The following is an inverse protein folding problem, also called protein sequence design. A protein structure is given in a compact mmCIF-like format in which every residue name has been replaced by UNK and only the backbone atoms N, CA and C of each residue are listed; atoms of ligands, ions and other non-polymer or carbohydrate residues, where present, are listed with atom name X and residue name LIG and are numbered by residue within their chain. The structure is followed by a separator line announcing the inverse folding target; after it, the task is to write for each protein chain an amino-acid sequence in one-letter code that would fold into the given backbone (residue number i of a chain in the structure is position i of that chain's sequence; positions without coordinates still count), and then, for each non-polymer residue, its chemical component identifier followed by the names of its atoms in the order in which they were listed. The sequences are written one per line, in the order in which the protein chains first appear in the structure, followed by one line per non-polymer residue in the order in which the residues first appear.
data_IF_421983018870
#
_entry.id   IF_421983018870
#
_cell.length_a   1.000
_cell.length_b   1.000
_cell.length_c   1.000
_cell.angle_alpha   90.00
_cell.angle_beta   90.00
_cell.angle_gamma   90.00
#
_symmetry.space_group_name_H-M   'P 1'
#
loop_
_entity.id
_entity.type
_entity.pdbx_description
1 polymer ?
#
# COMPACT_ATOMS: atom_id res chain seq x y z
N UNK A 1 23.33 -7.13 12.15
CA UNK A 1 22.50 -7.01 12.48
C UNK A 1 21.43 -7.86 11.82
N UNK A 2 20.42 -8.47 12.83
CA UNK A 2 19.66 -9.14 12.21
C UNK A 2 18.72 -8.45 10.94
N UNK A 3 18.09 -9.28 9.84
CA UNK A 3 17.25 -8.63 8.97
C UNK A 3 16.12 -8.20 9.80
N UNK A 4 15.12 -6.67 9.37
CA UNK A 4 14.29 -6.28 10.01
C UNK A 4 13.11 -7.55 9.84
N UNK A 5 11.98 -7.18 10.83
CA UNK A 5 10.68 -7.90 10.88
C UNK A 5 10.06 -7.28 10.67
N UNK A 6 9.27 -7.31 8.81
CA UNK A 6 8.13 -6.81 8.54
C UNK A 6 6.64 -7.33 8.58
N UNK A 7 5.46 -6.74 9.39
CA UNK A 7 4.44 -7.07 9.62
C UNK A 7 3.32 -6.65 8.14
N UNK A 8 3.20 -7.84 7.33
CA UNK A 8 2.03 -7.31 6.28
C UNK A 8 0.77 -7.95 6.32
N UNK A 9 -0.30 -6.94 6.76
CA UNK A 9 -1.78 -6.92 6.34
C UNK A 9 -2.03 -6.93 4.78
N UNK A 10 -3.14 -7.88 5.08
CA UNK A 10 -3.69 -8.36 3.44
C UNK A 10 -2.68 -9.27 2.75
N UNK A 11 -1.43 -9.98 3.27
CA UNK A 11 -0.71 -10.58 2.34
C UNK A 11 -1.15 -11.58 1.39
N UNK A 12 -2.26 -11.88 1.64
CA UNK A 12 -3.09 -13.07 0.50
C UNK A 12 -2.91 -12.07 -0.92
N UNK A 13 -2.84 -10.51 -0.89
CA UNK A 13 -3.27 -10.42 -1.88
C UNK A 13 -2.21 -10.37 -3.15
N UNK A 14 -2.43 -9.50 -4.32
CA UNK A 14 -1.16 -9.52 -5.00
C UNK A 14 -0.10 -8.70 -4.99
N UNK A 15 -0.42 -7.32 -4.06
CA UNK A 15 1.13 -6.54 -3.65
C UNK A 15 1.64 -7.74 -2.47
N UNK A 16 0.78 -8.16 -1.59
CA UNK A 16 1.40 -8.62 -0.31
C UNK A 16 2.43 -10.11 -1.24
N UNK A 17 2.37 -10.69 -2.41
CA UNK A 17 2.64 -11.75 -3.06
C UNK A 17 3.84 -11.35 -3.70
N UNK A 18 4.01 -10.00 -4.05
CA UNK A 18 5.11 -9.21 -4.47
C UNK A 18 6.16 -8.93 -3.36
N UNK A 19 5.48 -8.35 -2.47
CA UNK A 19 6.52 -8.32 -1.71
C UNK A 19 7.27 -9.07 -1.11
N UNK A 20 6.36 -10.61 -0.28
CA UNK A 20 7.09 -11.40 -0.16
C UNK A 20 7.99 -12.43 -0.91
N UNK A 21 7.95 -12.70 -2.21
CA UNK A 21 8.37 -13.13 -3.46
C UNK A 21 9.93 -12.33 -3.31
N UNK A 22 9.76 -10.59 -3.61
CA UNK A 22 10.96 -9.48 -3.76
C UNK A 22 11.43 -9.50 -2.83
N UNK A 23 11.30 -9.05 -1.62
CA UNK A 23 11.85 -8.74 -0.48
C UNK A 23 12.15 -9.69 1.15
N UNK A 24 12.12 -11.43 0.10
CA UNK A 24 12.36 -12.35 1.43
C UNK A 24 14.15 -12.39 1.96
N UNK A 25 14.89 -11.77 1.27
CA UNK A 25 16.21 -11.57 1.13
C UNK A 25 16.50 -10.45 2.37
N UNK A 26 15.69 -9.47 1.84
CA UNK A 26 16.01 -8.10 2.72
C UNK A 26 15.10 -8.60 4.05
N UNK A 27 14.18 -9.15 4.64
CA UNK A 27 13.34 -8.96 5.71
C UNK A 27 13.03 -10.49 6.03
N UNK A 28 12.43 -10.41 7.42
CA UNK A 28 11.69 -11.67 7.73
C UNK A 28 10.10 -10.90 7.84
N UNK A 29 9.22 -11.93 7.57
CA UNK A 29 8.02 -11.42 7.63
C UNK A 29 7.04 -11.95 8.57
N UNK A 30 6.52 -11.23 9.09
CA UNK A 30 4.82 -11.83 9.85
C UNK A 30 3.69 -11.15 9.04
N UNK A 31 2.93 -12.16 8.68
CA UNK A 31 2.07 -12.53 7.66
C UNK A 31 0.53 -12.15 8.13
N UNK A 32 -0.03 -11.42 7.84
CA UNK A 32 -1.77 -11.26 8.72
C UNK A 32 -2.69 -11.92 7.76
N UNK A 33 -3.34 -12.49 7.53
CA UNK A 33 -4.45 -13.52 6.70
C UNK A 33 -5.37 -13.32 7.58
N UNK A 34 -6.99 -13.21 6.80
CA UNK A 34 -8.44 -13.44 6.82
C UNK A 34 -8.48 -14.37 6.96
N UNK A 35 -9.45 -14.53 5.88
CA UNK A 35 -10.24 -15.92 5.06
C UNK A 35 -9.34 -17.07 4.41
N UNK A 36 -8.44 -16.19 3.51
CA UNK A 36 -7.36 -16.65 2.49
C UNK A 36 -5.99 -16.72 3.08
N UNK A 37 -5.57 -18.11 3.51
CA UNK A 37 -4.82 -18.30 3.83
C UNK A 37 -3.91 -18.98 2.71
N UNK A 38 -2.60 -18.42 2.38
CA UNK A 38 -1.79 -19.28 1.10
C UNK A 38 -0.91 -19.90 1.78
N UNK A 39 -0.06 -21.13 1.29
CA UNK A 39 0.74 -21.71 1.56
C UNK A 39 2.00 -20.38 1.75
N UNK A 40 2.92 -20.62 3.65
CA UNK A 40 3.98 -20.46 3.99
C UNK A 40 4.92 -20.68 4.14
N UNK A 41 6.25 -20.14 3.70
CA UNK A 41 7.65 -20.74 4.77
C UNK A 41 7.81 -20.96 5.65
N UNK A 42 8.57 -21.76 6.04
CA UNK A 42 9.58 -22.23 7.44
C UNK A 42 9.63 -20.74 8.01
N UNK A 43 9.98 -19.79 7.41
CA UNK A 43 10.80 -18.20 7.68
C UNK A 43 9.52 -17.14 7.88
N UNK A 44 8.14 -17.39 7.88
CA UNK A 44 7.37 -16.57 7.72
C UNK A 44 6.53 -17.01 8.90
N UNK A 45 6.16 -15.65 9.97
CA UNK A 45 4.92 -16.24 10.71
C UNK A 45 3.91 -15.92 9.86
N UNK A 46 3.15 -16.69 10.84
CA UNK A 46 1.81 -16.69 9.86
C UNK A 46 0.62 -16.22 11.46
N UNK A 47 0.08 -15.11 11.09
CA UNK A 47 -1.33 -14.66 11.79
C UNK A 47 -2.65 -14.66 10.70
N UNK A 48 -3.67 -15.50 11.51
CA UNK A 48 -4.91 -14.80 11.12
C UNK A 48 -6.02 -14.43 11.85
N UNK A 49 -6.48 -13.08 11.04
CA UNK A 49 -7.08 -12.03 12.29
C UNK A 49 -8.29 -11.35 11.40
N UNK A 50 -9.07 -10.82 11.51
CA UNK A 50 -9.65 -9.48 11.18
C UNK A 50 -8.68 -8.46 11.58
N UNK A 51 -8.91 -7.17 11.11
CA UNK A 51 -7.79 -6.15 11.18
C UNK A 51 -8.90 -5.20 12.17
N UNK A 52 -10.53 -5.60 12.03
CA UNK A 52 -11.08 -4.52 12.89
C UNK A 52 -10.85 -5.15 14.62
N UNK A 53 -10.48 -6.03 14.92
CA UNK A 53 -9.98 -6.50 16.13
C UNK A 53 -8.69 -5.91 16.41
N UNK A 54 -9.12 -4.95 17.18
CA UNK A 54 -7.94 -3.98 18.16
C UNK A 54 -6.74 -5.34 18.46
N UNK A 55 -7.47 -6.22 19.89
CA UNK A 55 -6.54 -6.81 20.41
C UNK A 55 -5.64 -7.56 19.53
N UNK A 56 -6.05 -8.12 18.44
CA UNK A 56 -5.53 -8.81 17.46
C UNK A 56 -4.47 -7.91 16.77
N UNK A 57 -4.57 -7.21 16.38
CA UNK A 57 -3.60 -6.13 15.92
C UNK A 57 -2.76 -5.66 16.82
N UNK A 58 -2.74 -5.39 17.89
CA UNK A 58 -1.74 -5.29 19.30
C UNK A 58 -0.89 -6.11 19.34
N UNK A 59 -1.46 -7.55 18.99
CA UNK A 59 -0.54 -9.29 19.38
C UNK A 59 0.39 -8.80 17.76
N UNK A 60 -0.26 -8.48 16.79
CA UNK A 60 0.38 -8.81 15.36
C UNK A 60 1.31 -7.60 15.27
N UNK A 61 1.27 -6.53 15.45
CA UNK A 61 2.33 -5.61 15.41
C UNK A 61 3.41 -5.32 16.81
N UNK A 62 3.51 -6.69 17.80
CA UNK A 62 4.11 -6.67 18.77
C UNK A 62 5.40 -7.32 18.28
N UNK A 63 6.50 -6.49 18.05
CA UNK A 63 8.02 -7.21 18.27
C UNK A 63 8.49 -7.04 16.80
N UNK A 64 7.66 -6.12 15.86
CA UNK A 64 7.94 -5.98 14.59
C UNK A 64 8.46 -4.40 14.19
N UNK A 65 9.40 -4.21 13.67
CA UNK A 65 10.55 -2.94 12.97
C UNK A 65 9.44 -2.02 12.11
N UNK A 66 8.39 -2.58 11.36
CA UNK A 66 7.72 -2.00 10.46
C UNK A 66 6.32 -2.48 10.16
N UNK A 67 5.06 -1.91 9.77
CA UNK A 67 4.27 -2.61 9.02
C UNK A 67 3.93 -2.19 7.81
N UNK A 68 3.73 -2.79 7.06
CA UNK A 68 3.02 -2.47 5.38
C UNK A 68 1.80 -3.22 5.82
N UNK A 69 0.67 -1.92 5.38
CA UNK A 69 -0.96 -2.53 5.46
C UNK A 69 -1.39 -1.99 4.23
N UNK A 70 -1.93 -3.51 3.93
CA UNK A 70 -2.21 -4.21 2.35
C UNK A 70 -3.78 -4.13 2.31
N UNK A 71 -4.16 -4.79 3.49
CA UNK A 71 -5.73 -5.47 3.99
C UNK A 71 -6.08 -4.50 3.56
N UNK A 72 -7.54 -4.48 2.71
CA UNK A 72 -8.53 -3.87 2.06
C UNK A 72 -9.66 -5.00 2.05
N UNK A 73 -10.41 -5.07 2.61
CA UNK A 73 -12.43 -5.62 2.51
C UNK A 73 -12.70 -5.11 1.21
N UNK A 74 -12.68 -5.88 0.56
CA UNK A 74 -13.88 -5.66 -1.05
C UNK A 74 -14.77 -6.82 -0.82
N UNK A 75 -16.03 -6.36 -0.43
CA UNK A 75 -17.34 -6.54 0.15
C UNK A 75 -17.52 -6.91 -1.11
N UNK A 76 -17.74 -8.44 -1.35
CA UNK A 76 -18.54 -9.52 -2.39
C UNK A 76 -20.47 -9.58 -1.42
N UNK A 77 -21.16 -9.30 -2.54
CA UNK A 77 -22.61 -8.97 -2.64
C UNK A 77 -23.43 -8.62 -3.07
N UNK A 78 -24.88 -8.72 -3.21
CA UNK A 78 -26.05 -8.31 -4.27
C UNK A 78 -25.98 -6.71 -4.21
N UNK A 79 -25.97 -6.07 -2.68
CA UNK A 79 -26.70 -4.69 -3.08
C UNK A 79 -24.77 -3.82 -2.79
N UNK A 80 -25.06 -2.87 -3.96
CA UNK A 80 -24.03 -1.99 -3.65
C UNK A 80 -24.09 -1.22 -2.55
N UNK A 81 -25.03 -0.47 -1.93
CA UNK A 81 -25.14 -0.07 -0.54
C UNK A 81 -24.77 -0.74 0.31
N UNK A 82 -24.89 -2.01 0.64
CA UNK A 82 -24.26 -2.78 1.52
C UNK A 82 -22.79 -3.03 1.33
N UNK A 83 -22.36 -3.44 0.32
CA UNK A 83 -20.98 -3.37 0.13
C UNK A 83 -19.78 -2.21 0.58
N UNK A 84 -20.70 -0.88 0.14
CA UNK A 84 -20.07 0.13 0.13
C UNK A 84 -19.86 0.24 1.68
N UNK A 85 -20.77 -0.08 2.53
CA UNK A 85 -20.90 0.32 4.06
C UNK A 85 -19.63 -1.05 4.90
N UNK A 86 -19.94 -1.90 4.40
CA UNK A 86 -18.94 -2.81 4.72
C UNK A 86 -17.64 -2.59 4.62
N UNK A 87 -17.23 -1.91 3.48
CA UNK A 87 -16.10 -1.08 3.01
C UNK A 87 -15.62 0.18 4.04
N UNK A 88 -16.39 0.85 4.47
CA UNK A 88 -16.60 1.55 4.96
C UNK A 88 -15.74 1.68 6.24
N UNK A 89 -16.65 0.96 6.73
CA UNK A 89 -16.22 0.50 8.44
C UNK A 89 -15.06 -0.08 8.68
N UNK A 90 -14.81 -1.50 7.52
CA UNK A 90 -13.80 -2.33 7.41
C UNK A 90 -12.27 -1.61 7.30
N UNK A 91 -12.35 -0.78 6.76
CA UNK A 91 -11.07 -0.21 5.95
C UNK A 91 -10.77 1.13 6.78
N UNK A 92 -12.45 1.80 7.44
CA UNK A 92 -11.87 3.19 8.15
C UNK A 92 -11.29 2.43 9.76
N UNK A 93 -12.12 1.70 10.21
CA UNK A 93 -11.72 1.13 12.00
C UNK A 93 -10.24 0.03 11.63
N UNK A 94 -10.52 -0.68 10.56
CA UNK A 94 -9.05 -1.66 10.37
C UNK A 94 -7.83 -0.85 10.46
N UNK A 95 -8.24 0.05 9.13
CA UNK A 95 -6.91 1.38 9.21
C UNK A 95 -6.56 2.30 10.53
N UNK A 96 -7.21 2.55 11.51
CA UNK A 96 -7.48 3.44 13.02
C UNK A 96 -6.54 1.77 13.52
N UNK A 97 -7.22 0.96 13.90
CA UNK A 97 -6.59 -0.13 14.53
C UNK A 97 -5.44 -0.76 14.26
N UNK A 98 -4.62 -1.06 13.08
CA UNK A 98 -3.43 -1.00 12.75
C UNK A 98 -2.33 0.08 13.18
N UNK A 99 -2.75 1.35 12.91
CA UNK A 99 -1.84 2.39 12.57
C UNK A 99 -1.40 2.87 14.38
N UNK A 100 -2.53 2.74 15.57
CA UNK A 100 -2.65 3.04 16.64
C UNK A 100 -1.96 1.50 17.50
N UNK A 101 -2.33 0.20 17.10
CA UNK A 101 -1.39 -1.05 17.63
C UNK A 101 0.33 -0.87 17.19
N UNK A 102 0.61 -0.37 15.88
CA UNK A 102 1.76 0.10 15.74
C UNK A 102 2.43 1.13 16.88
N UNK A 103 1.71 1.94 16.98
CA UNK A 103 1.99 2.83 17.51
C UNK A 103 2.47 2.78 19.37
N UNK A 104 1.21 1.95 19.72
CA UNK A 104 1.29 1.23 21.01
C UNK A 104 2.48 0.12 21.51
N UNK A 105 2.76 -0.47 20.13
CA UNK A 105 3.82 -1.41 20.19
C UNK A 105 5.24 -0.51 19.84
N UNK A 106 5.33 0.68 19.74
CA UNK A 106 6.65 0.96 19.40
C UNK A 106 7.13 1.26 17.61
N UNK A 107 6.29 0.67 17.14
CA UNK A 107 6.46 0.34 15.51
C UNK A 107 6.59 1.94 14.84
N UNK A 108 7.72 2.54 14.54
CA UNK A 108 7.94 3.69 13.83
C UNK A 108 7.18 4.30 12.21
N UNK A 109 7.87 2.79 11.50
CA UNK A 109 7.26 2.94 10.10
C UNK A 109 6.59 1.84 9.74
N UNK A 110 5.05 3.27 9.05
CA UNK A 110 4.06 2.50 8.65
C UNK A 110 4.33 2.84 7.14
N UNK A 111 3.82 1.86 6.44
CA UNK A 111 3.61 1.88 4.88
C UNK A 111 2.55 1.61 4.54
N UNK A 112 1.27 2.34 3.62
CA UNK A 112 0.20 2.28 3.89
C UNK A 112 -0.08 2.05 2.54
N UNK A 113 -0.85 0.98 1.69
CA UNK A 113 -1.33 1.15 0.59
C UNK A 113 -2.87 1.97 0.04
N UNK A 114 -2.12 3.20 -0.52
CA UNK A 114 -3.27 4.45 -1.22
C UNK A 114 -3.47 3.84 -2.17
N UNK A 115 -4.44 4.52 -2.87
CA UNK A 115 -4.77 4.26 -4.32
C UNK A 115 -4.94 5.40 -4.78
N UNK A 116 -4.47 5.21 -6.32
CA UNK A 116 -4.72 6.81 -7.58
C UNK A 116 -6.29 7.17 -7.41
N UNK A 117 -7.28 6.35 -7.28
CA UNK A 117 -8.52 6.97 -7.35
C UNK A 117 -8.92 7.86 -6.04
N UNK A 118 -8.07 8.40 -5.23
CA UNK A 118 -8.11 9.35 -4.28
C UNK A 118 -7.96 10.79 -4.87
N UNK A 119 -7.06 10.56 -6.03
CA UNK A 119 -7.44 11.83 -6.76
C UNK A 119 -8.02 11.46 -8.36
N UNK A 120 -8.57 10.37 -8.82
CA UNK A 120 -9.24 9.96 -9.93
C UNK A 120 -9.82 10.30 -10.38
N UNK A 121 -10.92 12.01 -9.95
CA UNK A 121 -11.69 12.37 -10.98
C UNK A 121 -10.38 13.38 -11.99
N UNK A 122 -9.58 13.95 -11.58
CA UNK A 122 -8.37 14.75 -12.68
C UNK A 122 -7.79 13.26 -13.25
N UNK A 123 -7.64 12.79 -13.31
CA UNK A 123 -7.45 11.52 -14.46
C UNK A 123 -8.30 11.69 -15.37
N UNK A 124 -9.99 11.72 -15.11
CA UNK A 124 -11.18 11.69 -15.65
C UNK A 124 -11.02 13.27 -16.72
N UNK A 125 -10.52 13.69 -16.15
CA UNK A 125 -10.46 15.45 -16.83
C UNK A 125 -8.91 15.27 -17.60
N UNK A 126 -8.02 14.42 -17.50
CA UNK A 126 -6.96 14.53 -18.00
C UNK A 126 -5.96 15.19 -17.53
N UNK A 127 -6.02 15.55 -16.47
CA UNK A 127 -5.24 16.55 -15.69
C UNK A 127 -3.99 15.81 -15.18
N UNK A 128 -3.05 16.10 -15.72
CA UNK A 128 -1.43 15.24 -14.95
C UNK A 128 -1.63 15.88 -13.09
N UNK A 129 -1.17 14.40 -12.42
CA UNK A 129 -1.71 15.17 -11.20
C UNK A 129 -0.23 14.78 -10.13
N UNK A 130 0.20 15.66 -9.18
CA UNK A 130 0.93 15.54 -8.35
C UNK A 130 0.56 15.24 -7.12
N UNK A 131 1.13 14.43 -6.06
CA UNK A 131 0.80 14.35 -4.64
C UNK A 131 -0.14 15.11 -3.49
N UNK A 132 0.67 16.41 -3.80
CA UNK A 132 -0.02 17.24 -3.26
C UNK A 132 -1.16 18.56 -3.83
N UNK A 133 -1.61 17.90 -4.63
CA UNK A 133 -3.07 18.08 -5.24
C UNK A 133 -4.52 18.12 -4.17
N UNK A 134 -5.32 18.72 -4.31
CA UNK A 134 -6.07 18.12 -3.11
C UNK A 134 -7.06 16.99 -3.41
N UNK A 135 -7.37 16.33 -2.61
CA UNK A 135 -7.86 14.96 -2.44
C UNK A 135 -9.35 15.29 -3.49
N UNK A 136 -9.44 14.60 -4.38
CA UNK A 136 -10.94 14.13 -5.54
C UNK A 136 -10.98 13.13 -5.56
N UNK A 137 -11.57 11.90 -5.04
CA UNK A 137 -11.88 10.62 -5.31
C UNK A 137 -12.89 10.62 -5.90
N UNK A 138 -13.12 9.41 -7.05
CA UNK A 138 -14.00 9.13 -8.40
C UNK A 138 -14.66 8.22 -7.93
N UNK A 139 -14.25 7.64 -6.02
CA UNK A 139 -14.98 6.75 -5.81
C UNK A 139 -15.53 6.60 -4.75
N UNK A 140 -16.33 5.76 -3.76
CA UNK A 140 -15.96 5.58 -1.84
C UNK A 140 -14.66 4.64 -1.62
N UNK A 141 -14.49 4.10 -2.38
CA UNK A 141 -13.17 3.10 -2.14
C UNK A 141 -11.55 4.18 -2.76
N UNK A 142 -12.25 4.99 -2.91
CA UNK A 142 -10.88 6.77 -2.86
C UNK A 142 -11.11 7.18 -1.95
N UNK A 143 -12.47 7.62 -1.33
CA UNK A 143 -12.56 8.48 -0.29
C UNK A 143 -11.95 7.89 1.21
N UNK A 144 -12.59 6.53 1.02
CA UNK A 144 -11.64 5.98 2.36
C UNK A 144 -10.48 5.80 2.34
N UNK A 145 -9.59 5.25 1.37
CA UNK A 145 -8.01 5.47 1.18
C UNK A 145 -7.64 6.65 1.41
N UNK A 146 -8.16 8.14 1.25
CA UNK A 146 -8.07 9.65 1.47
C UNK A 146 -8.02 9.30 3.16
N UNK A 147 -9.02 8.73 3.69
CA UNK A 147 -9.16 8.80 5.35
C UNK A 147 -8.14 8.64 5.73
N UNK A 148 -7.28 7.35 5.33
CA UNK A 148 -6.67 6.35 5.46
C UNK A 148 -4.93 7.38 5.18
N UNK A 149 -4.65 8.53 4.74
CA UNK A 149 -3.65 9.04 4.03
C UNK A 149 -3.71 10.27 5.03
N UNK A 150 -5.51 11.07 5.33
CA UNK A 150 -5.43 11.65 6.93
C UNK A 150 -4.93 11.19 8.20
N UNK A 151 -5.35 10.45 8.13
CA UNK A 151 -5.00 9.46 9.64
C UNK A 151 -3.46 9.37 10.10
N UNK A 152 -3.01 8.92 8.50
CA UNK A 152 -1.38 8.52 8.38
C UNK A 152 -0.81 9.95 8.92
N UNK A 153 -1.13 11.15 8.13
CA UNK A 153 -0.28 12.30 8.80
C UNK A 153 -0.81 13.14 9.87
N UNK A 154 -1.82 12.24 10.64
CA UNK A 154 -2.25 12.68 11.92
C UNK A 154 -0.99 11.74 12.91
N UNK A 155 -0.68 10.70 12.48
CA UNK A 155 -0.16 9.66 12.97
C UNK A 155 1.56 10.27 13.50
N UNK A 156 1.98 10.81 12.17
CA UNK A 156 3.54 11.66 11.79
C UNK A 156 3.63 12.63 12.74
N UNK A 157 2.66 13.88 12.35
CA UNK A 157 2.93 15.24 13.16
C UNK A 157 2.12 14.92 14.73
N UNK A 158 1.66 14.13 15.01
CA UNK A 158 1.04 13.95 16.35
C UNK A 158 2.05 12.87 17.15
N UNK A 159 2.70 11.82 16.71
CA UNK A 159 3.55 11.09 17.35
C UNK A 159 4.94 10.77 16.87
N UNK A 160 5.33 10.96 15.92
CA UNK A 160 6.67 11.62 14.93
C UNK A 160 7.03 9.52 14.58
N UNK A 161 5.89 9.33 14.36
CA UNK A 161 5.69 8.46 13.31
C UNK A 161 5.81 7.88 11.58
N UNK A 162 7.23 7.73 11.16
CA UNK A 162 7.16 7.26 9.20
C UNK A 162 5.94 7.00 8.85
N UNK A 163 5.28 7.77 8.34
CA UNK A 163 3.98 7.38 7.54
C UNK A 163 3.94 7.86 6.14
N UNK A 164 4.25 6.18 5.07
CA UNK A 164 4.21 6.30 3.89
C UNK A 164 3.19 6.31 3.34
N UNK A 165 2.26 6.96 2.21
CA UNK A 165 1.32 6.46 1.76
C UNK A 165 1.22 6.50 -0.03
N UNK A 166 1.29 5.02 -0.43
CA UNK A 166 1.39 4.45 -1.49
C UNK A 166 0.35 4.40 -2.70
N UNK A 167 -0.44 5.76 -3.48
CA UNK A 167 -0.98 5.64 -4.22
C UNK A 167 -1.01 4.86 -5.41
N UNK A 168 -0.98 3.40 -5.13
CA UNK A 168 -1.07 2.38 -5.99
C UNK A 168 -1.53 2.71 -7.47
N UNK A 169 -1.33 2.41 -8.61
CA UNK A 169 -1.82 2.67 -9.94
C UNK A 169 -2.05 0.99 -10.30
N UNK A 170 -2.19 0.69 -11.37
CA UNK A 170 -2.28 -1.49 -11.97
C UNK A 170 -1.34 -2.03 -11.45
N UNK A 171 -1.18 -2.92 -10.64
CA UNK A 171 -0.40 -3.93 -10.09
C UNK A 171 -1.03 -5.37 -10.24
N UNK A 172 -0.85 -6.32 -11.02
CA UNK A 172 -0.96 -6.91 -11.29
C UNK A 172 -0.25 -8.30 -10.99
N UNK A 173 1.41 -7.84 -10.56
CA UNK A 173 1.46 -9.31 -9.99
C UNK A 173 2.21 -9.72 -10.68
N UNK A 174 2.46 -9.40 -12.72
CA UNK A 174 3.23 -10.16 -13.40
C UNK A 174 4.51 -9.37 -13.70
N UNK A 175 5.42 -10.01 -14.48
CA UNK A 175 6.82 -9.37 -14.88
C UNK A 175 6.21 -8.17 -16.30
N UNK A 176 5.17 -9.09 -16.85
CA UNK A 176 4.80 -8.96 -18.15
C UNK A 176 3.37 -8.20 -17.93
N UNK A 177 2.77 -6.99 -18.00
CA UNK A 177 1.39 -6.65 -17.66
C UNK A 177 0.85 -7.27 -18.33
N UNK A 178 -0.01 -7.74 -17.93
CA UNK A 178 -1.93 -8.30 -18.25
C UNK A 178 -2.94 -7.21 -18.30
N UNK A 179 -3.00 -6.22 -18.79
CA UNK A 179 -3.86 -5.09 -18.89
C UNK A 179 -4.46 -4.62 -20.15
N UNK A 180 -6.36 -4.71 -20.14
CA UNK A 180 -6.84 -4.31 -21.26
C UNK A 180 -7.75 -3.51 -20.64
N UNK A 181 -7.75 -2.51 -21.18
CA UNK A 181 -7.27 -1.72 -22.62
C UNK A 181 -5.45 -1.04 -21.97
N UNK A 182 -4.79 -1.51 -23.13
CA UNK A 182 -3.44 -0.91 -23.22
C UNK A 182 -3.18 0.60 -22.64
N UNK A 183 -4.14 1.57 -22.95
CA UNK A 183 -3.91 3.07 -21.80
C UNK A 183 -3.59 2.46 -20.67
N UNK A 184 -4.30 1.31 -19.68
CA UNK A 184 -3.80 1.17 -18.19
C UNK A 184 -2.18 0.63 -18.29
N UNK A 185 -1.26 0.73 -19.33
CA UNK A 185 0.05 0.45 -19.07
C UNK A 185 0.70 1.73 -18.71
N UNK A 186 0.38 2.85 -18.64
CA UNK A 186 0.41 4.04 -18.46
C UNK A 186 0.86 4.39 -16.79
N UNK A 187 -0.48 3.42 -16.40
CA UNK A 187 -0.73 3.59 -15.03
C UNK A 187 0.01 1.92 -14.02
N UNK A 188 0.99 0.93 -14.81
CA UNK A 188 1.50 -0.23 -14.88
C UNK A 188 2.26 0.49 -13.05
N UNK A 189 2.45 -0.37 -12.31
CA UNK A 189 3.66 -0.50 -11.79
C UNK A 189 4.30 -1.97 -11.86
N UNK A 190 5.35 -2.50 -12.71
CA UNK A 190 6.05 -3.69 -11.65
C UNK A 190 6.10 -4.41 -10.38
N UNK A 191 6.14 -5.55 -10.51
CA UNK A 191 6.59 -6.27 -9.19
C UNK A 191 7.95 -5.54 -8.80
N UNK A 192 8.52 -5.27 -9.30
CA UNK A 192 10.08 -5.45 -8.79
C UNK A 192 10.05 -3.50 -8.26
N UNK A 193 9.83 -2.54 -9.17
CA UNK A 193 9.50 -1.13 -8.98
C UNK A 193 8.48 -0.88 -7.77
N UNK A 194 7.31 -1.70 -7.44
CA UNK A 194 6.63 -1.61 -6.44
C UNK A 194 7.57 -2.40 -5.32
N UNK A 195 7.95 -3.26 -4.88
CA UNK A 195 8.98 -3.78 -4.11
C UNK A 195 10.04 -3.12 -3.50
N UNK A 196 10.60 -2.20 -4.82
CA UNK A 196 11.33 -1.20 -4.50
C UNK A 196 11.13 0.25 -3.41
N UNK A 197 9.62 0.70 -4.13
CA UNK A 197 9.16 1.58 -3.49
C UNK A 197 8.80 1.47 -2.00
N UNK A 198 8.49 0.28 -1.68
CA UNK A 198 8.15 -0.01 -0.62
C UNK A 198 9.51 -0.35 0.76
N UNK A 199 10.36 -1.13 -0.15
CA UNK A 199 11.28 -1.33 0.93
C UNK A 199 12.05 0.29 1.12
N UNK A 200 12.12 1.01 0.07
CA UNK A 200 12.46 2.47 0.07
C UNK A 200 11.93 2.94 1.40
N UNK A 201 11.06 3.40 1.36
CA UNK A 201 9.86 3.65 2.41
C UNK A 201 10.18 2.43 3.95
N UNK A 202 10.56 1.63 3.83
CA UNK A 202 10.99 1.10 4.95
C UNK A 202 12.41 1.40 5.55
N UNK A 203 12.98 1.58 4.66
CA UNK A 203 14.86 1.97 4.66
C UNK A 203 15.33 3.26 5.29
N UNK A 204 13.93 4.03 4.51
CA UNK A 204 14.40 5.74 4.93
C UNK A 204 13.85 6.12 6.07
N UNK A 205 15.48 7.61 6.47
CA UNK A 205 15.24 7.72 8.03
C UNK A 205 15.25 9.33 8.15
N UNK A 206 15.72 9.96 6.80
CA UNK A 206 15.57 11.00 6.31
C UNK A 206 14.11 11.91 6.18
N UNK A 207 13.02 11.26 5.83
CA UNK A 207 11.66 11.28 5.73
C UNK A 207 10.85 11.07 6.80
N UNK A 208 9.67 11.51 7.20
CA UNK A 208 9.17 11.35 8.34
C UNK A 208 7.45 11.10 7.72
N UNK A 209 6.94 11.84 6.75
CA UNK A 209 5.79 11.60 5.83
C UNK A 209 6.11 11.56 4.68
N UNK A 210 5.56 10.84 3.35
CA UNK A 210 5.00 10.95 2.41
C UNK A 210 3.79 10.53 1.58
N UNK A 211 3.40 11.22 0.45
CA UNK A 211 2.59 10.59 -0.41
C UNK A 211 3.14 10.05 -1.70
N UNK A 212 2.50 9.00 -2.09
CA UNK A 212 3.97 8.62 -3.59
C UNK A 212 3.35 7.86 -4.15
N UNK A 213 3.06 7.68 -5.52
CA UNK A 213 2.43 7.48 -6.69
C UNK A 213 3.06 6.09 -6.91
N UNK A 214 2.73 5.14 -6.58
CA UNK A 214 2.99 3.65 -6.98
C UNK A 214 3.32 3.41 -8.43
N UNK A 215 3.92 3.70 -9.79
CA UNK A 215 3.61 3.84 -10.99
C UNK A 215 5.01 3.32 -11.33
N UNK A 216 5.55 2.81 -12.03
CA UNK A 216 6.48 2.38 -13.03
C UNK A 216 7.17 3.70 -13.75
N UNK A 217 8.24 3.65 -14.38
CA UNK A 217 9.11 4.86 -15.34
C UNK A 217 8.00 4.75 -16.45
N UNK A 218 6.62 4.42 -16.65
CA UNK A 218 5.88 4.22 -18.07
C UNK A 218 5.90 5.62 -18.83
N UNK A 219 6.18 5.42 -20.10
CA UNK A 219 5.85 6.75 -21.09
C UNK A 219 4.44 7.08 -21.01
N UNK A 220 3.79 8.35 -21.02
CA UNK A 220 2.62 8.90 -20.62
C UNK A 220 2.26 8.43 -19.69
N UNK A 221 2.76 8.14 -18.25
CA UNK A 221 1.96 8.25 -16.85
C UNK A 221 1.21 9.05 -17.04
N UNK A 222 0.13 9.12 -16.03
CA UNK A 222 -0.46 10.77 -15.61
C UNK A 222 -0.03 10.91 -14.23
N UNK A 223 1.00 10.45 -13.45
CA UNK A 223 1.20 11.53 -12.43
C UNK A 223 2.99 11.44 -12.07
N UNK A 224 2.94 12.52 -11.03
CA UNK A 224 4.35 13.02 -10.78
C UNK A 224 4.82 12.26 -9.83
N UNK A 225 6.03 11.26 -9.92
CA UNK A 225 6.94 10.75 -9.03
C UNK A 225 7.92 11.20 -8.26
N UNK A 226 8.60 12.42 -8.65
CA UNK A 226 9.70 13.57 -8.00
C UNK A 226 9.64 13.35 -6.86
N UNK A 227 8.84 13.51 -6.29
CA UNK A 227 8.64 13.34 -4.61
C UNK A 227 9.11 12.19 -4.15
N UNK A 228 8.98 11.07 -4.91
CA UNK A 228 8.99 10.28 -4.23
C UNK A 228 10.89 9.47 -4.13
N UNK A 229 10.88 10.02 -5.82
CA UNK A 229 12.57 9.80 -5.64
C UNK A 229 13.80 11.03 -5.34
N UNK A 230 13.03 12.09 -4.94
CA UNK A 230 13.94 12.89 -3.67
C UNK A 230 13.73 12.42 -2.10
N UNK A 231 12.37 12.22 -1.87
CA UNK A 231 12.52 11.91 -0.09
C UNK A 231 13.21 10.72 -0.36
N UNK A 232 12.53 9.16 -0.97
CA UNK A 232 13.02 8.01 -0.82
C UNK A 232 14.03 7.24 -1.38
N UNK A 233 14.85 7.99 -2.91
CA UNK A 233 14.73 7.58 -3.65
C UNK A 233 14.67 6.74 -4.82
N UNK A 234 13.21 6.31 -4.87
CA UNK A 234 12.33 5.50 -5.80
C UNK A 234 13.15 5.99 -7.17
N UNK A 235 13.53 4.97 -7.32
CA UNK A 235 14.29 4.75 -8.86
C UNK A 235 13.47 3.52 -9.51
N UNK A 236 12.29 3.45 -10.24
CA UNK A 236 11.66 2.73 -11.39
C UNK A 236 12.67 2.92 -12.28
N UNK A 237 12.38 1.43 -12.76
CA UNK A 237 13.24 0.75 -13.98
C UNK A 237 12.39 0.07 -14.73
N UNK A 238 10.98 -0.22 -15.45
CA UNK A 238 10.29 -0.53 -16.09
C UNK A 238 9.42 0.50 -16.44
N UNK A 239 8.96 0.03 -17.26
CA UNK A 239 8.14 0.87 -18.82
C UNK A 239 6.82 -0.16 -19.72
N UNK A 240 5.34 -0.42 -19.10
CA UNK A 240 4.50 -0.39 -19.81
C UNK A 240 4.78 -0.56 -21.48
N UNK A 241 5.22 0.75 -21.70
CA UNK A 241 4.57 0.85 -23.39
C UNK A 241 5.48 -0.12 -24.10
N UNK A 242 6.62 -1.09 -23.13
CA UNK A 242 7.78 -1.77 -24.34
C UNK A 242 7.14 -3.17 -24.43
N UNK A 243 5.60 -2.97 -23.76
CA UNK A 243 4.76 -4.60 -24.05
C UNK A 243 3.31 -4.13 -24.94
N UNK A 244 4.20 -2.99 -25.45
CA UNK A 244 2.64 -2.45 -27.06
C UNK A 244 3.18 -3.50 -28.37
N UNK A 245 2.15 -4.33 -28.31
CA UNK A 245 2.46 -4.33 -29.81
C UNK A 245 1.55 -4.35 -31.08
#
# INVERSE_FOLDING_TARGET
MGRKKVLITGAAGTVGTVLRKHLRDRYTFRLLFHERVPEVTSEEEKMIADIRDFDAMVEATRGVDAVVHLALVQSRGDSRIYRERLMIEANTVGTYNVYEAARLNGVHTVVFASTNHVTGYYEKEGIYTNPDMPVRPDSVYGAVKAFGESLARYYSDQYGMRMFCIRIGSCDGQDVPVLDPPSRLSRWVSPRDMAQLVWRCIETEDAQFGIFYGVSKNTGRPWDIRNAQDLVGYDPQDDGARFIH
#
